data_IF_065281444367
#
_entry.id   IF_065281444367
#
_cell.length_a   1.000
_cell.length_b   1.000
_cell.length_c   1.000
_cell.angle_alpha   90.00
_cell.angle_beta   90.00
_cell.angle_gamma   90.00
#
_symmetry.space_group_name_H-M   'P 1'
#
loop_
_entity.id
_entity.type
_entity.pdbx_description
1 polymer ?
#
# COMPACT_ATOMS: atom_id res chain seq x y z
N UNK A 1 1.64 -35.87 56.17
CA UNK A 1 0.90 -35.60 55.16
C UNK A 1 0.96 -34.19 54.58
N UNK A 2 1.60 -34.53 52.94
CA UNK A 2 2.05 -33.52 52.47
C UNK A 2 0.79 -33.34 51.56
N UNK A 3 0.25 -32.53 50.99
CA UNK A 3 -0.70 -31.91 49.75
C UNK A 3 0.00 -31.58 49.01
N UNK A 4 -0.04 -32.04 47.05
CA UNK A 4 0.56 -31.56 46.44
C UNK A 4 -0.76 -31.49 45.78
N UNK A 5 -0.39 -30.05 45.29
CA UNK A 5 -1.19 -29.45 44.40
C UNK A 5 -0.70 -29.42 43.11
N UNK A 6 -1.34 -30.17 42.42
CA UNK A 6 -1.35 -30.11 40.79
C UNK A 6 -2.03 -28.85 40.52
N UNK A 7 -1.03 -27.56 39.78
CA UNK A 7 -1.95 -27.20 39.02
C UNK A 7 -1.82 -27.51 37.30
N UNK A 8 -3.33 -27.69 36.97
CA UNK A 8 -3.55 -28.22 35.28
C UNK A 8 -3.15 -26.60 34.69
N UNK A 9 -2.13 -26.72 34.03
CA UNK A 9 -2.21 -25.87 33.15
C UNK A 9 -3.06 -26.17 31.77
N UNK A 10 -4.34 -25.59 31.82
CA UNK A 10 -4.73 -25.63 30.41
C UNK A 10 -4.25 -25.06 29.68
N UNK A 11 -3.33 -25.66 28.61
CA UNK A 11 -3.12 -25.26 27.47
C UNK A 11 -4.36 -25.10 26.25
N UNK A 12 -4.90 -23.58 26.33
CA UNK A 12 -6.02 -23.32 25.16
C UNK A 12 -5.06 -24.22 23.81
N UNK A 13 -5.51 -25.29 23.44
CA UNK A 13 -5.12 -25.73 21.77
C UNK A 13 -6.14 -25.27 21.28
N UNK A 14 -5.69 -23.99 20.90
CA UNK A 14 -6.28 -23.39 19.49
C UNK A 14 -5.74 -24.02 18.33
N UNK A 15 -6.63 -24.59 17.51
CA UNK A 15 -6.30 -25.89 16.50
C UNK A 15 -5.69 -25.01 15.27
N UNK A 16 -3.99 -24.84 15.51
CA UNK A 16 -3.49 -24.58 14.25
C UNK A 16 -4.16 -25.37 13.32
N UNK A 17 -4.33 -24.34 12.14
CA UNK A 17 -5.10 -25.22 10.87
C UNK A 17 -3.85 -26.54 11.09
N UNK A 18 -4.24 -27.63 10.82
CA UNK A 18 -3.16 -28.39 9.99
C UNK A 18 -3.19 -28.39 8.51
N UNK A 19 -1.95 -27.99 8.45
CA UNK A 19 -1.62 -27.68 6.57
C UNK A 19 -1.30 -28.75 6.81
N UNK A 20 -2.33 -29.64 5.54
CA UNK A 20 -2.11 -30.71 4.96
C UNK A 20 -0.74 -30.50 4.04
N UNK A 21 0.20 -31.43 4.44
CA UNK A 21 1.57 -31.12 3.66
C UNK A 21 1.62 -32.16 2.49
N UNK A 22 0.29 -32.87 1.91
CA UNK A 22 0.68 -33.91 0.92
C UNK A 22 0.52 -32.88 -0.28
N UNK A 23 1.03 -33.06 -1.08
CA UNK A 23 1.29 -32.62 -2.66
C UNK A 23 0.56 -33.71 -3.21
N UNK A 24 -0.65 -33.57 -3.88
CA UNK A 24 -1.06 -35.06 -4.50
C UNK A 24 -0.32 -34.48 -5.72
N UNK A 25 -0.04 -36.04 -5.94
CA UNK A 25 1.16 -36.59 -7.06
C UNK A 25 1.22 -36.26 -8.34
N UNK A 26 2.14 -35.83 -8.94
CA UNK A 26 2.20 -34.86 -10.25
C UNK A 26 1.94 -33.54 -10.09
N UNK A 27 1.37 -33.02 -9.19
CA UNK A 27 0.31 -31.65 -9.05
C UNK A 27 1.21 -30.48 -8.80
N UNK A 28 1.36 -29.81 -9.21
CA UNK A 28 1.84 -27.90 -9.05
C UNK A 28 0.65 -27.67 -7.80
N UNK A 29 1.07 -27.42 -6.99
CA UNK A 29 0.22 -26.63 -5.44
C UNK A 29 1.09 -25.38 -5.42
N UNK A 30 0.51 -24.20 -5.69
CA UNK A 30 0.29 -22.31 -5.24
C UNK A 30 0.10 -22.22 -3.84
N UNK A 31 1.27 -22.02 -2.80
CA UNK A 31 1.11 -21.59 -1.70
C UNK A 31 0.74 -19.79 -1.59
N UNK A 32 0.14 -19.18 -1.75
CA UNK A 32 0.29 -17.53 -1.92
C UNK A 32 -0.10 -17.06 -0.89
N UNK A 33 0.76 -16.01 -0.56
CA UNK A 33 0.22 -15.13 0.83
C UNK A 33 0.38 -13.99 0.50
N UNK A 34 -0.41 -12.53 1.20
CA UNK A 34 -0.06 -11.69 1.14
C UNK A 34 -0.10 -10.64 2.69
N UNK A 35 0.50 -9.92 2.96
CA UNK A 35 0.76 -9.62 4.11
C UNK A 35 -0.73 -9.06 5.11
N UNK A 36 -0.12 -9.26 6.32
CA UNK A 36 -1.28 -9.11 7.22
C UNK A 36 -2.96 -8.28 7.14
N UNK A 37 -3.54 -8.64 7.66
CA UNK A 37 -5.14 -8.16 8.67
C UNK A 37 -4.98 -7.30 9.78
N UNK A 38 -5.21 -5.81 9.22
CA UNK A 38 -6.40 -5.73 10.62
C UNK A 38 -8.20 -5.16 9.83
N UNK A 39 -8.52 -5.70 10.43
CA UNK A 39 -10.17 -6.16 9.98
C UNK A 39 -10.94 -4.33 10.53
N UNK A 40 -10.92 -3.67 9.44
CA UNK A 40 -12.35 -2.52 9.35
C UNK A 40 -11.90 -2.57 8.06
N UNK A 41 -13.25 -2.47 7.55
CA UNK A 41 -13.50 -2.10 6.25
C UNK A 41 -13.57 -0.75 5.76
N UNK A 42 -12.33 -0.15 4.91
CA UNK A 42 -12.14 0.87 4.52
C UNK A 42 -12.48 1.35 3.04
N UNK A 43 -12.55 2.56 2.74
CA UNK A 43 -13.27 2.59 0.85
C UNK A 43 -11.71 3.02 0.24
N UNK A 44 -12.04 1.96 -0.42
CA UNK A 44 -11.45 2.01 -2.09
C UNK A 44 -10.14 3.02 -2.45
N UNK A 45 -9.29 2.94 -2.39
CA UNK A 45 -9.05 4.67 -3.15
C UNK A 45 -8.00 5.69 -2.47
N UNK A 46 -8.32 5.48 -0.93
CA UNK A 46 -7.96 6.49 -0.26
C UNK A 46 -7.18 6.45 0.99
N UNK A 47 -5.56 6.31 1.07
CA UNK A 47 -5.03 5.85 2.10
C UNK A 47 -5.53 7.37 3.71
N UNK A 48 -5.77 6.61 4.74
CA UNK A 48 -6.35 7.40 5.80
C UNK A 48 -5.21 6.97 7.07
N UNK A 49 -5.01 5.95 7.49
CA UNK A 49 -4.17 6.08 8.09
C UNK A 49 -2.65 5.01 7.60
N UNK A 50 -1.48 4.78 8.82
CA UNK A 50 -0.65 3.95 8.33
C UNK A 50 -1.11 2.49 8.41
N UNK A 51 -2.09 1.86 8.95
CA UNK A 51 -3.28 0.67 8.62
C UNK A 51 -3.10 -0.15 7.48
N UNK A 52 -2.24 -1.18 7.10
CA UNK A 52 -2.30 -1.32 6.25
C UNK A 52 -3.42 -2.73 5.75
N UNK A 53 -4.38 -1.93 5.30
CA UNK A 53 -5.93 -3.20 5.12
C UNK A 53 -5.42 -3.22 3.64
N UNK A 54 -5.31 -4.47 2.84
CA UNK A 54 -5.47 -4.79 1.59
C UNK A 54 -6.22 -4.89 1.08
N UNK A 55 -6.49 -4.11 -0.40
CA UNK A 55 -8.11 -4.99 -1.09
C UNK A 55 -7.38 -5.74 -2.38
N UNK A 56 -7.22 -6.68 -2.48
CA UNK A 56 -6.81 -7.41 -3.26
C UNK A 56 -7.81 -8.51 -3.15
N UNK A 57 -8.84 -8.52 -4.35
CA UNK A 57 -9.76 -9.31 -4.90
C UNK A 57 -9.65 -10.26 -6.04
N UNK A 58 -8.10 -10.25 -6.61
CA UNK A 58 -8.00 -10.93 -7.47
C UNK A 58 -6.76 -11.37 -7.80
N UNK A 59 -5.93 -12.50 -8.04
CA UNK A 59 -4.32 -12.46 -8.40
C UNK A 59 -3.87 -13.75 -9.03
N UNK A 60 -3.73 -12.97 -10.15
CA UNK A 60 -3.10 -14.43 -10.91
C UNK A 60 -1.36 -14.99 -11.33
N UNK A 61 -0.89 -16.00 -11.27
CA UNK A 61 0.31 -16.10 -10.92
C UNK A 61 0.94 -16.94 -12.50
N UNK A 62 1.96 -16.02 -12.98
CA UNK A 62 2.88 -15.69 -14.38
C UNK A 62 4.02 -16.73 -13.98
N UNK A 63 4.44 -18.19 -14.56
CA UNK A 63 5.04 -18.58 -15.00
C UNK A 63 6.11 -18.65 -15.77
N UNK A 64 7.45 -18.82 -16.08
CA UNK A 64 7.93 -18.55 -16.67
C UNK A 64 9.53 -19.04 -16.60
N UNK A 65 9.41 -20.38 -17.65
CA UNK A 65 10.47 -21.30 -17.94
C UNK A 65 11.93 -21.07 -17.96
N UNK A 66 12.62 -21.61 -17.14
CA UNK A 66 14.33 -21.49 -18.09
C UNK A 66 14.31 -22.21 -19.36
N UNK A 67 14.77 -20.86 -20.22
CA UNK A 67 15.72 -21.52 -21.48
C UNK A 67 16.84 -21.80 -22.02
N UNK A 68 17.49 -21.49 -20.79
CA UNK A 68 19.16 -21.76 -20.68
C UNK A 68 19.94 -20.37 -20.46
N UNK A 69 19.13 -19.25 -20.97
CA UNK A 69 19.60 -17.98 -21.11
C UNK A 69 18.62 -16.99 -20.51
N UNK A 70 17.25 -17.33 -20.18
CA UNK A 70 16.70 -16.46 -19.83
C UNK A 70 15.35 -17.09 -19.50
N UNK A 71 14.26 -16.33 -18.23
CA UNK A 71 13.17 -16.81 -17.96
C UNK A 71 12.07 -16.27 -18.94
N UNK A 72 11.38 -17.24 -19.43
CA UNK A 72 10.50 -17.01 -20.70
C UNK A 72 9.13 -17.73 -20.53
N UNK A 73 7.85 -16.26 -20.63
CA UNK A 73 6.62 -17.06 -20.59
C UNK A 73 5.98 -18.18 -20.95
N UNK A 74 5.83 -19.28 -19.76
CA UNK A 74 5.27 -20.14 -19.97
C UNK A 74 3.71 -20.03 -20.34
N UNK A 75 3.05 -19.80 -19.20
CA UNK A 75 1.64 -19.55 -18.54
C UNK A 75 0.92 -18.88 -17.64
N UNK A 76 -0.03 -18.24 -17.89
CA UNK A 76 -0.33 -18.04 -16.50
C UNK A 76 -1.79 -18.64 -15.67
N UNK A 77 -1.76 -18.58 -14.48
CA UNK A 77 -2.95 -19.16 -13.53
C UNK A 77 -3.81 -18.07 -13.06
N UNK A 78 -5.11 -17.86 -13.63
CA UNK A 78 -5.94 -17.31 -12.18
C UNK A 78 -6.29 -17.65 -11.30
N UNK A 79 -6.18 -17.60 -9.74
CA UNK A 79 -6.34 -18.08 -8.76
C UNK A 79 -7.91 -17.67 -8.39
N UNK A 80 -8.32 -18.94 -8.61
CA UNK A 80 -9.59 -18.65 -7.96
C UNK A 80 -10.07 -18.79 -6.27
N UNK A 81 -11.27 -18.19 -6.08
CA UNK A 81 -11.80 -17.91 -4.77
C UNK A 81 -10.44 -17.05 -4.30
N UNK A 82 -10.44 -16.19 -4.70
CA UNK A 82 -9.47 -14.97 -3.68
C UNK A 82 -10.65 -13.82 -3.90
N UNK A 83 -10.62 -13.45 -2.18
CA UNK A 83 -11.26 -11.72 -1.71
C UNK A 83 -11.07 -11.42 -1.18
N UNK A 84 -11.49 -9.94 -0.92
CA UNK A 84 -11.29 -8.94 -0.22
C UNK A 84 -11.25 -9.53 1.31
N UNK A 85 -9.80 -9.17 2.15
CA UNK A 85 -9.57 -9.29 3.52
C UNK A 85 -8.58 -11.20 3.53
N UNK A 86 -8.71 -12.20 1.86
CA UNK A 86 -8.05 -12.96 1.91
C UNK A 86 -6.02 -12.38 1.92
N UNK A 87 -5.85 -13.26 3.04
CA UNK A 87 -4.21 -12.92 3.34
C UNK A 87 -3.16 -14.51 2.79
N UNK A 88 -4.32 -15.51 2.49
CA UNK A 88 -3.45 -16.81 2.07
C UNK A 88 -4.31 -17.88 1.21
N UNK A 89 -4.13 -18.33 0.05
CA UNK A 89 -4.38 -18.86 -0.56
C UNK A 89 -3.54 -20.23 -0.94
N UNK A 90 -4.21 -21.44 -0.77
CA UNK A 90 -3.46 -22.37 -1.27
C UNK A 90 -4.41 -22.84 -2.50
N UNK A 91 -3.75 -23.01 -4.07
CA UNK A 91 -3.74 -23.24 -5.25
C UNK A 91 -3.38 -24.53 -5.35
N UNK A 92 -4.32 -25.73 -6.18
CA UNK A 92 -3.62 -26.53 -6.80
C UNK A 92 -4.39 -27.03 -8.00
N UNK A 93 -3.12 -27.05 -8.90
CA UNK A 93 -3.17 -26.63 -10.26
C UNK A 93 -3.70 -27.93 -10.67
N UNK A 94 -4.87 -27.37 -11.80
CA UNK A 94 -5.53 -29.00 -12.55
C UNK A 94 -4.88 -29.58 -13.64
N UNK A 95 -4.93 -31.22 -13.76
CA UNK A 95 -4.35 -31.88 -14.50
C UNK A 95 -4.00 -31.28 -15.82
N UNK A 96 -4.61 -30.71 -16.14
CA UNK A 96 -4.95 -30.55 -17.66
C UNK A 96 -4.03 -29.11 -18.23
N UNK A 97 -3.70 -28.29 -16.57
CA UNK A 97 -3.04 -27.39 -16.78
C UNK A 97 -1.63 -27.82 -16.04
N UNK A 98 -1.09 -28.44 -15.60
CA UNK A 98 0.31 -29.03 -15.09
C UNK A 98 1.37 -28.08 -16.28
N UNK A 99 2.11 -27.94 -15.26
CA UNK A 99 3.46 -27.18 -16.05
C UNK A 99 4.59 -28.75 -16.33
N UNK A 100 5.41 -28.88 -17.82
CA UNK A 100 6.41 -29.60 -17.63
C UNK A 100 7.64 -29.59 -16.48
N UNK A 101 8.20 -30.74 -16.19
CA UNK A 101 9.08 -30.63 -15.47
C UNK A 101 10.02 -29.57 -15.53
N UNK A 102 11.12 -28.86 -15.12
CA UNK A 102 11.67 -28.01 -15.10
C UNK A 102 11.86 -26.98 -14.19
N UNK A 103 12.88 -25.83 -14.47
CA UNK A 103 13.13 -24.82 -13.47
C UNK A 103 12.38 -23.29 -13.86
N UNK A 104 11.43 -23.28 -12.68
CA UNK A 104 11.03 -21.98 -13.00
C UNK A 104 11.27 -20.75 -12.39
N UNK A 105 10.87 -19.21 -12.81
CA UNK A 105 10.49 -18.27 -11.92
C UNK A 105 8.49 -18.18 -12.33
N UNK A 106 8.72 -18.16 -10.49
CA UNK A 106 7.21 -17.66 -10.88
C UNK A 106 6.93 -15.73 -9.84
N UNK A 107 5.76 -15.13 -10.92
CA UNK A 107 5.41 -14.08 -10.17
C UNK A 107 4.01 -13.87 -10.11
N UNK A 108 3.26 -14.04 -8.90
CA UNK A 108 2.23 -13.77 -8.41
C UNK A 108 1.83 -12.28 -8.20
N UNK A 109 0.54 -11.49 -9.05
CA UNK A 109 0.00 -10.48 -8.77
C UNK A 109 -0.88 -9.93 -8.83
N UNK A 110 -0.88 -9.39 -7.59
CA UNK A 110 -2.32 -9.32 -6.90
C UNK A 110 -2.71 -7.96 -6.86
N UNK A 111 -4.20 -7.60 -6.87
CA UNK A 111 -5.04 -6.25 -6.83
C UNK A 111 -6.35 -6.19 -7.05
N UNK A 112 -6.80 -5.14 -6.96
CA UNK A 112 -8.28 -5.09 -6.82
C UNK A 112 -9.11 -5.09 -8.27
N UNK A 113 -10.14 -5.86 -8.20
CA UNK A 113 -10.62 -5.74 -9.82
C UNK A 113 -11.12 -4.54 -10.37
N UNK A 114 -11.13 -3.40 -9.62
CA UNK A 114 -11.58 -2.06 -9.92
C UNK A 114 -10.63 -1.20 -9.85
N UNK A 115 -9.11 -1.73 -9.90
CA UNK A 115 -8.29 -0.71 -10.35
C UNK A 115 -8.10 -0.26 -11.12
N UNK A 116 -7.32 0.33 -11.78
CA UNK A 116 -6.90 1.19 -12.60
C UNK A 116 -5.43 0.59 -13.45
N UNK A 117 -5.26 -0.06 -12.92
CA UNK A 117 -3.68 -0.61 -13.36
C UNK A 117 -3.94 -1.35 -14.98
N UNK A 118 -3.16 -1.16 -15.47
CA UNK A 118 -2.44 -2.49 -16.51
C UNK A 118 -1.53 -3.45 -16.62
N UNK A 119 -1.70 -4.28 -16.04
CA UNK A 119 -0.91 -5.20 -16.28
C UNK A 119 -0.06 -5.49 -17.55
N UNK A 120 1.25 -6.04 -17.57
CA UNK A 120 1.46 -6.48 -18.94
C UNK A 120 1.38 -8.13 -19.09
N UNK A 121 0.27 -8.28 -20.19
CA UNK A 121 -0.09 -9.64 -20.69
C UNK A 121 1.00 -10.19 -21.36
N UNK A 122 1.55 -11.50 -20.88
CA UNK A 122 3.04 -11.38 -21.35
C UNK A 122 2.62 -12.79 -22.41
N UNK A 123 3.14 -12.63 -23.87
CA UNK A 123 2.99 -13.74 -25.00
C UNK A 123 4.46 -14.46 -24.55
N UNK A 124 4.39 -15.78 -25.45
CA UNK A 124 5.09 -17.09 -25.25
C UNK A 124 6.71 -16.40 -25.60
N UNK A 125 7.42 -16.68 -25.07
CA UNK A 125 9.32 -16.29 -25.41
C UNK A 125 9.06 -14.93 -24.70
N UNK A 126 7.87 -13.89 -23.78
CA UNK A 126 8.42 -12.88 -23.30
C UNK A 126 9.34 -13.01 -22.21
N UNK A 127 10.12 -12.22 -21.90
CA UNK A 127 11.39 -12.08 -20.83
C UNK A 127 10.27 -11.87 -19.24
N UNK A 128 10.45 -12.43 -18.20
CA UNK A 128 10.38 -12.23 -17.25
C UNK A 128 10.75 -11.00 -16.75
N UNK A 129 11.75 -10.12 -16.64
CA UNK A 129 11.99 -8.85 -16.42
C UNK A 129 11.41 -7.94 -16.61
N UNK A 130 10.35 -8.03 -18.00
CA UNK A 130 9.51 -7.45 -18.53
C UNK A 130 8.12 -6.64 -18.31
N UNK A 131 7.65 -7.89 -17.03
CA UNK A 131 6.35 -7.74 -16.05
C UNK A 131 6.43 -6.10 -15.88
N UNK A 132 5.38 -5.16 -15.95
CA UNK A 132 5.15 -4.04 -15.77
C UNK A 132 3.93 -3.98 -15.06
N UNK A 133 3.38 -3.44 -14.28
CA UNK A 133 2.32 -2.19 -13.77
C UNK A 133 2.34 -0.67 -14.36
N UNK A 134 1.09 -0.30 -15.29
CA UNK A 134 1.21 0.37 -15.74
C UNK A 134 -0.34 1.28 -15.57
N UNK A 135 -0.05 2.70 -15.37
CA UNK A 135 -1.24 3.59 -14.99
C UNK A 135 -1.34 4.90 -15.74
N UNK A 136 -2.62 5.15 -16.60
CA UNK A 136 -2.55 5.76 -17.39
C UNK A 136 -2.07 7.57 -16.64
N UNK A 137 -1.91 8.56 -17.41
CA UNK A 137 -1.27 9.66 -16.69
C UNK A 137 -2.58 10.37 -15.78
N UNK A 138 -3.94 9.99 -16.29
CA UNK A 138 -5.25 10.84 -15.58
C UNK A 138 -5.61 9.64 -14.84
N UNK A 139 -4.96 8.68 -14.62
CA UNK A 139 -5.51 7.45 -13.51
C UNK A 139 -5.09 7.77 -12.43
N UNK A 140 -5.91 7.22 -11.37
CA UNK A 140 -5.43 7.19 -9.64
C UNK A 140 -4.60 5.81 -9.52
N UNK A 141 -3.61 6.10 -8.94
CA UNK A 141 -3.04 4.88 -8.03
C UNK A 141 -3.98 4.21 -6.56
N UNK A 142 -3.56 2.84 -7.40
CA UNK A 142 -4.22 2.01 -6.32
C UNK A 142 -3.19 1.23 -5.87
N UNK A 143 -3.58 0.09 -4.71
CA UNK A 143 -2.30 -1.15 -4.64
C UNK A 143 -2.61 -1.94 -5.27
N UNK A 144 -1.57 -2.22 -5.55
CA UNK A 144 -0.78 -3.35 -5.75
C UNK A 144 0.41 -4.11 -5.62
N UNK A 145 -0.07 -5.89 -5.70
CA UNK A 145 1.28 -6.70 -5.24
C UNK A 145 1.69 -7.68 -5.58
N UNK A 146 3.04 -7.56 -5.41
CA UNK A 146 3.60 -8.76 -6.29
C UNK A 146 4.34 -9.39 -5.56
N UNK A 147 5.07 -11.02 -6.08
CA UNK A 147 5.54 -11.56 -5.34
C UNK A 147 6.35 -12.84 -6.25
N UNK A 148 8.08 -12.70 -5.95
CA UNK A 148 8.57 -13.88 -7.14
C UNK A 148 9.25 -15.14 -6.10
N UNK A 149 9.40 -15.91 -6.68
CA UNK A 149 9.38 -16.94 -6.39
C UNK A 149 10.02 -18.06 -7.56
N UNK A 150 11.63 -18.82 -7.18
CA UNK A 150 12.15 -19.74 -8.38
C UNK A 150 12.16 -21.11 -7.41
N UNK A 151 11.64 -21.99 -8.58
CA UNK A 151 11.41 -23.02 -7.88
C UNK A 151 11.32 -24.11 -9.19
N UNK A 152 11.76 -25.40 -9.05
CA UNK A 152 11.63 -26.19 -9.73
C UNK A 152 10.40 -27.10 -9.74
N UNK A 153 9.94 -27.37 -10.66
CA UNK A 153 8.86 -28.57 -11.10
C UNK A 153 9.35 -29.35 -11.14
N UNK A 154 8.66 -30.81 -10.58
CA UNK A 154 9.09 -31.89 -10.72
C UNK A 154 8.07 -32.56 -11.21
N UNK A 155 8.32 -33.82 -12.00
CA UNK A 155 6.84 -35.12 -12.27
C UNK A 155 6.43 -35.59 -11.23
N UNK A 156 6.78 -35.77 -10.16
CA UNK A 156 6.19 -36.61 -8.42
C UNK A 156 5.46 -35.29 -8.34
N UNK A 157 5.62 -33.66 -8.43
CA UNK A 157 4.89 -33.43 -7.95
C UNK A 157 5.42 -31.82 -6.91
N UNK A 158 4.72 -31.07 -7.37
CA UNK A 158 5.85 -29.51 -6.26
C UNK A 158 5.18 -28.70 -5.86
N UNK A 159 5.51 -27.66 -4.68
CA UNK A 159 4.59 -27.20 -3.97
C UNK A 159 5.71 -25.60 -4.04
N UNK A 160 4.88 -24.05 -4.53
CA UNK A 160 5.73 -23.27 -4.81
C UNK A 160 5.16 -22.14 -4.08
N UNK A 161 5.61 -21.66 -2.64
CA UNK A 161 5.55 -20.57 -1.90
C UNK A 161 5.55 -19.30 -2.68
N UNK A 162 4.88 -18.24 -2.58
CA UNK A 162 4.81 -17.06 -3.20
C UNK A 162 4.26 -16.06 -2.10
N UNK A 163 5.20 -15.20 -1.51
CA UNK A 163 4.91 -13.77 -0.40
C UNK A 163 4.74 -12.43 -1.57
N UNK A 164 3.77 -12.01 -1.72
CA UNK A 164 2.95 -10.94 -2.55
C UNK A 164 3.43 -9.52 -1.45
N UNK A 165 4.21 -8.54 -1.85
CA UNK A 165 4.69 -7.03 -1.32
C UNK A 165 3.90 -6.20 -1.68
N UNK A 166 3.08 -5.03 -1.71
CA UNK A 166 2.82 -3.78 -1.92
C UNK A 166 4.30 -3.30 -3.28
N UNK A 167 3.97 -3.04 -4.39
CA UNK A 167 4.72 -2.41 -5.25
C UNK A 167 4.56 -0.89 -5.64
N UNK A 168 3.31 -0.02 -4.42
CA UNK A 168 3.39 1.29 -4.55
C UNK A 168 3.53 2.18 -3.06
N UNK A 169 4.12 3.34 -2.87
CA UNK A 169 3.94 3.81 -1.83
C UNK A 169 2.70 3.96 -1.15
N UNK A 170 2.74 4.18 0.36
CA UNK A 170 1.18 4.84 0.58
C UNK A 170 1.64 6.54 1.19
N UNK A 171 0.99 7.36 0.89
CA UNK A 171 1.59 8.74 1.38
C UNK A 171 0.58 9.43 1.82
N UNK A 172 0.15 9.94 3.11
CA UNK A 172 -0.38 10.35 3.98
C UNK A 172 -0.26 11.70 4.54
N UNK A 173 -1.30 13.38 4.49
CA UNK A 173 -0.95 13.98 4.92
C UNK A 173 -2.25 14.23 6.10
N UNK A 174 -1.65 14.88 7.33
CA UNK A 174 -2.54 14.95 8.09
C UNK A 174 -1.78 16.37 8.48
N UNK A 175 -2.87 16.99 8.61
CA UNK A 175 -2.94 18.82 8.62
C UNK A 175 -4.15 19.46 9.74
N UNK A 176 -3.69 20.43 10.92
CA UNK A 176 -4.53 21.27 11.23
C UNK A 176 -4.35 22.69 10.90
N UNK A 177 -5.67 23.75 11.73
CA UNK A 177 -5.29 24.72 11.42
C UNK A 177 -5.41 25.33 10.10
N UNK A 178 -5.61 24.36 9.10
CA UNK A 178 -5.58 25.20 7.59
C UNK A 178 -6.16 26.96 7.48
N UNK A 179 -5.81 27.65 7.55
CA UNK A 179 -6.68 29.09 7.36
C UNK A 179 -7.39 29.58 6.08
N UNK A 180 -8.62 30.01 6.47
CA UNK A 180 -9.43 30.78 5.22
C UNK A 180 -8.70 31.70 4.20
N UNK A 181 -8.31 32.30 5.48
CA UNK A 181 -7.55 33.43 4.25
C UNK A 181 -5.83 33.52 5.07
N UNK A 182 -5.11 33.74 4.49
CA UNK A 182 -3.46 33.80 4.22
C UNK A 182 -2.94 35.26 3.31
N UNK A 183 -2.32 36.06 4.63
CA UNK A 183 -1.89 37.19 3.40
C UNK A 183 -2.73 38.09 2.88
N UNK A 184 -3.85 37.93 3.22
CA UNK A 184 -5.00 38.60 2.08
C UNK A 184 -5.50 37.87 0.73
N UNK A 185 -4.77 37.08 0.98
CA UNK A 185 -5.86 35.66 -0.07
C UNK A 185 -6.59 34.49 0.61
N UNK A 186 -7.73 33.91 0.00
CA UNK A 186 -8.11 33.14 -0.25
C UNK A 186 -7.44 31.70 -0.21
N UNK A 187 -7.69 30.72 0.49
CA UNK A 187 -6.79 29.41 0.64
C UNK A 187 -8.19 28.31 0.15
N UNK A 188 -7.50 27.75 -1.23
CA UNK A 188 -8.68 27.27 -1.87
C UNK A 188 -8.53 25.87 -1.95
N UNK A 189 -6.84 25.95 -2.08
CA UNK A 189 -5.79 24.02 -2.50
C UNK A 189 -5.36 24.13 -1.02
N UNK A 190 -4.97 22.93 -0.69
CA UNK A 190 -3.93 21.86 -0.11
C UNK A 190 -3.38 21.04 -0.99
N UNK A 191 -2.42 21.11 -1.13
CA UNK A 191 -1.36 20.34 -2.01
C UNK A 191 -0.15 19.79 -1.44
N UNK A 192 0.02 18.45 -2.13
CA UNK A 192 1.35 17.91 -1.74
C UNK A 192 1.86 17.09 -2.94
N UNK A 193 3.11 17.86 -3.70
CA UNK A 193 3.41 18.11 -5.07
C UNK A 193 4.79 17.33 -4.76
N UNK A 194 5.10 16.39 -5.71
CA UNK A 194 6.53 16.07 -5.73
C UNK A 194 6.96 16.49 -7.51
N UNK A 195 8.05 16.10 -7.19
CA UNK A 195 8.69 17.46 -8.33
C UNK A 195 8.81 16.36 -10.26
N UNK A 196 8.50 14.99 -9.89
CA UNK A 196 8.55 13.93 -10.89
C UNK A 196 7.55 12.97 -10.28
N UNK A 197 7.11 11.70 -11.50
CA UNK A 197 6.42 10.82 -11.12
C UNK A 197 6.35 10.06 -12.17
N UNK A 198 6.40 8.25 -11.65
CA UNK A 198 6.54 7.38 -12.66
C UNK A 198 5.22 7.21 -12.96
N UNK A 199 4.79 6.24 -13.83
CA UNK A 199 4.08 6.05 -14.80
C UNK A 199 3.81 4.58 -14.59
N UNK A 200 4.72 3.57 -14.49
CA UNK A 200 5.25 1.92 -14.34
C UNK A 200 5.79 1.76 -13.36
N UNK A 201 5.80 0.86 -12.54
CA UNK A 201 6.23 -0.43 -11.81
C UNK A 201 6.87 -1.50 -12.46
N UNK A 202 7.60 -2.11 -12.25
CA UNK A 202 7.94 -3.32 -12.37
C UNK A 202 7.76 -4.13 -11.38
N UNK A 203 7.31 -5.52 -12.01
CA UNK A 203 6.73 -5.91 -11.05
C UNK A 203 7.45 -7.41 -10.20
N UNK A 204 8.67 -7.23 -10.91
CA UNK A 204 9.41 -8.59 -10.34
C UNK A 204 10.38 -7.77 -9.45
N UNK A 205 10.65 -6.86 -9.21
CA UNK A 205 11.61 -5.83 -8.48
C UNK A 205 11.30 -4.39 -7.62
N UNK A 206 10.12 -3.88 -8.12
CA UNK A 206 9.08 -3.08 -7.22
C UNK A 206 9.90 -1.51 -7.82
N UNK A 207 10.93 -1.43 -9.19
CA UNK A 207 11.14 -0.49 -9.32
C UNK A 207 10.40 0.29 -10.26
N UNK A 208 10.28 2.17 -9.74
CA UNK A 208 9.33 2.53 -10.51
C UNK A 208 9.93 2.96 -12.36
N UNK A 209 9.84 2.73 -13.58
CA UNK A 209 9.99 3.36 -14.63
C UNK A 209 8.99 4.32 -14.97
N UNK A 210 9.70 5.01 -16.28
CA UNK A 210 9.15 6.21 -17.36
C UNK A 210 8.72 7.23 -16.16
N UNK A 211 9.88 7.85 -15.79
CA UNK A 211 9.55 8.79 -14.88
C UNK A 211 9.14 9.92 -16.04
N UNK A 212 8.33 10.80 -15.35
CA UNK A 212 7.68 12.10 -15.96
C UNK A 212 8.12 12.88 -15.14
N UNK A 213 9.14 14.10 -15.53
CA UNK A 213 9.80 14.74 -15.00
C UNK A 213 8.54 16.17 -14.14
N UNK A 214 7.69 16.10 -15.11
CA UNK A 214 6.02 17.02 -14.16
C UNK A 214 6.06 16.88 -13.09
N UNK A 215 5.38 18.28 -12.46
CA UNK A 215 5.57 17.92 -11.18
C UNK A 215 4.29 17.40 -11.00
N UNK A 216 3.64 16.79 -10.01
CA UNK A 216 2.56 15.58 -9.76
C UNK A 216 1.98 16.28 -8.72
N UNK A 217 0.66 16.23 -8.05
CA UNK A 217 -0.03 16.07 -7.07
C UNK A 217 -0.45 14.92 -6.55
N UNK A 218 0.79 14.22 -5.01
CA UNK A 218 0.17 13.14 -5.02
C UNK A 218 -1.30 13.72 -4.07
N UNK A 219 -1.34 14.75 -3.04
CA UNK A 219 -2.54 15.22 -2.49
C UNK A 219 -2.87 16.57 -3.01
N UNK A 220 -4.28 16.79 -3.29
CA UNK A 220 -5.17 18.11 -3.84
C UNK A 220 -6.33 17.97 -3.61
N UNK A 221 -5.97 18.71 -2.18
CA UNK A 221 -7.84 18.55 -1.57
C UNK A 221 -7.89 19.96 -1.60
N UNK A 222 -8.97 20.12 -2.56
CA UNK A 222 -9.93 21.23 -2.88
C UNK A 222 -10.95 21.61 -1.39
N UNK A 223 -10.43 22.39 -0.81
CA UNK A 223 -11.03 23.25 0.50
C UNK A 223 -12.48 24.31 0.26
N UNK A 224 -12.55 24.21 -1.01
CA UNK A 224 -13.82 25.16 -1.63
C UNK A 224 -15.21 24.68 -1.02
N UNK A 225 -15.93 25.22 -0.52
CA UNK A 225 -17.31 24.68 -0.04
C UNK A 225 -16.94 23.99 1.76
N UNK A 226 -15.95 23.62 2.73
CA UNK A 226 -15.78 23.19 3.07
C UNK A 226 -16.19 24.34 4.18
N UNK A 227 -16.80 24.01 5.58
CA UNK A 227 -17.00 24.68 6.71
C UNK A 227 -15.77 25.53 7.35
N UNK A 228 -15.98 26.66 7.82
CA UNK A 228 -14.99 27.33 8.26
C UNK A 228 -15.47 28.24 9.78
N UNK A 229 -14.33 27.60 10.63
CA UNK A 229 -14.73 28.20 12.36
C UNK A 229 -13.96 29.37 12.50
N UNK A 230 -13.78 30.08 12.86
CA UNK A 230 -12.90 30.79 13.47
C UNK A 230 -11.80 31.56 12.36
N UNK A 231 -12.10 31.46 11.04
CA UNK A 231 -11.23 32.08 10.31
C UNK A 231 -10.03 30.37 9.90
N UNK A 232 -10.79 29.26 10.37
CA UNK A 232 -10.00 27.73 9.58
C UNK A 232 -10.86 26.85 8.98
N UNK A 233 -10.45 26.09 8.15
CA UNK A 233 -11.33 24.62 7.64
C UNK A 233 -11.42 23.95 8.58
N UNK A 234 -12.66 23.70 8.77
CA UNK A 234 -12.71 22.38 9.70
C UNK A 234 -12.41 20.78 9.34
N UNK A 235 -12.19 20.62 8.05
CA UNK A 235 -12.12 19.70 7.24
C UNK A 235 -13.64 18.75 6.99
N UNK A 236 -13.25 17.92 6.02
CA UNK A 236 -14.42 16.90 5.87
C UNK A 236 -14.59 16.01 6.59
N UNK A 237 -15.94 15.90 7.06
CA UNK A 237 -16.58 14.31 7.72
C UNK A 237 -15.95 13.09 7.31
N UNK A 238 -15.70 12.79 7.51
CA UNK A 238 -14.83 11.20 7.52
C UNK A 238 -15.25 9.86 8.03
N UNK A 239 -16.39 10.25 9.10
CA UNK A 239 -16.89 9.16 9.88
C UNK A 239 -17.47 7.98 8.82
N UNK A 240 -18.42 8.55 8.26
CA UNK A 240 -19.00 7.52 7.05
C UNK A 240 -17.78 6.46 6.47
N UNK A 241 -16.50 6.79 6.72
CA UNK A 241 -15.11 5.99 5.79
C UNK A 241 -14.74 5.57 7.53
N UNK A 242 -15.27 5.07 8.28
CA UNK A 242 -14.88 5.03 10.00
C UNK A 242 -13.87 5.59 10.16
N UNK A 243 -13.35 6.88 9.80
CA UNK A 243 -11.91 7.75 10.47
C UNK A 243 -12.58 8.26 11.28
N UNK A 244 -11.90 8.38 12.33
CA UNK A 244 -11.87 9.44 13.55
C UNK A 244 -10.65 10.91 13.06
N UNK A 245 -10.98 11.90 13.21
CA UNK A 245 -9.83 13.15 13.56
C UNK A 245 -9.89 14.22 13.97
N UNK A 246 -8.59 14.53 14.51
CA UNK A 246 -8.39 15.85 15.58
C UNK A 246 -9.40 17.16 15.06
N UNK A 247 -10.05 17.66 15.53
CA UNK A 247 -11.27 19.12 15.30
C UNK A 247 -10.48 19.78 14.17
N UNK A 248 -11.27 20.28 13.53
CA UNK A 248 -10.41 21.32 12.50
C UNK A 248 -8.73 21.49 11.28
N UNK A 249 -8.84 19.81 11.50
CA UNK A 249 -7.82 18.91 11.09
C UNK A 249 -8.48 18.44 9.18
N UNK A 250 -7.27 18.82 8.54
CA UNK A 250 -7.50 18.17 7.00
C UNK A 250 -6.42 16.54 6.87
N UNK A 251 -7.41 15.84 6.91
CA UNK A 251 -6.27 14.51 6.37
C UNK A 251 -6.78 13.62 4.73
N UNK A 252 -5.67 13.81 4.29
CA UNK A 252 -5.74 12.95 2.92
C UNK A 252 -4.46 11.89 2.70
N UNK A 253 -4.78 10.67 1.89
CA UNK A 253 -3.75 10.16 1.36
C UNK A 253 -3.58 9.44 0.28
N UNK A 254 -3.04 9.18 -0.27
CA UNK A 254 -2.84 8.48 -1.85
C UNK A 254 -1.76 7.13 -1.91
N UNK A 255 -1.69 6.61 -2.65
CA UNK A 255 -0.91 5.56 -3.25
C UNK A 255 -0.22 6.51 -4.09
N UNK A 256 1.17 6.38 -4.25
CA UNK A 256 2.40 7.18 -4.97
C UNK A 256 3.22 5.71 -5.47
N UNK A 257 3.42 5.65 -7.00
CA UNK A 257 4.27 4.84 -7.36
C UNK A 257 5.93 5.37 -7.03
N UNK A 258 6.78 4.30 -7.13
CA UNK A 258 8.01 4.69 -6.69
C UNK A 258 8.87 5.10 -7.61
N UNK A 259 9.85 6.27 -7.23
CA UNK A 259 10.30 7.05 -8.06
C UNK A 259 11.40 7.49 -6.81
N UNK A 260 12.77 7.93 -7.88
CA UNK A 260 14.22 8.33 -7.20
C UNK A 260 14.31 9.82 -7.41
N UNK A 261 15.00 10.50 -6.23
CA UNK A 261 15.34 11.77 -6.48
C UNK A 261 14.07 12.70 -6.53
N UNK A 262 13.52 12.04 -6.16
CA UNK A 262 12.23 13.12 -6.22
C UNK A 262 12.04 14.43 -4.37
N UNK A 263 11.77 15.54 -5.04
CA UNK A 263 11.65 16.96 -4.03
C UNK A 263 9.86 16.96 -3.63
N UNK A 264 9.64 17.03 -2.70
CA UNK A 264 7.90 17.27 -2.21
C UNK A 264 8.17 18.88 -1.49
N UNK A 265 6.98 18.96 -2.06
CA UNK A 265 6.51 20.59 -1.87
C UNK A 265 5.41 20.72 -1.14
N UNK A 266 4.89 21.03 0.16
CA UNK A 266 3.37 21.12 0.57
C UNK A 266 3.22 22.16 0.41
N UNK A 267 2.12 22.78 -0.04
CA UNK A 267 1.52 24.41 0.17
C UNK A 267 -0.15 24.47 -0.38
N UNK A 268 0.11 26.00 0.12
CA UNK A 268 -1.78 26.68 0.20
C UNK A 268 -1.70 27.51 -1.08
N UNK A 269 -2.73 27.28 -1.75
CA UNK A 269 -3.08 27.95 -3.07
C UNK A 269 -4.74 28.52 -3.45
N UNK A 270 -4.41 29.69 -4.33
CA UNK A 270 -5.55 30.39 -4.20
C UNK A 270 -6.66 29.44 -5.59
N UNK A 271 -7.75 29.79 -5.92
CA UNK A 271 -8.50 28.98 -6.85
C UNK A 271 -8.08 29.21 -8.38
N UNK A 272 -6.83 29.85 -8.75
CA UNK A 272 -6.57 30.13 -10.08
C UNK A 272 -4.95 28.94 -10.16
N UNK A 273 -5.09 28.40 -8.69
CA UNK A 273 -3.57 27.98 -8.72
C UNK A 273 -2.51 28.41 -8.50
N UNK A 274 -2.43 29.64 -7.99
CA UNK A 274 -1.35 30.21 -7.74
C UNK A 274 -0.74 30.22 -6.15
N UNK A 275 0.01 29.88 -5.75
CA UNK A 275 0.95 29.48 -4.44
C UNK A 275 0.69 30.82 -3.72
N UNK A 276 0.20 30.46 -2.28
CA UNK A 276 -0.07 31.60 -1.33
C UNK A 276 1.43 31.77 -0.19
N UNK A 277 1.64 30.22 -0.08
CA UNK A 277 2.60 29.74 0.58
C UNK A 277 2.86 28.22 0.37
N UNK A 278 4.25 28.07 0.50
CA UNK A 278 4.94 26.76 0.21
C UNK A 278 5.92 26.20 1.23
N UNK A 279 5.81 25.07 1.49
CA UNK A 279 6.86 24.44 2.50
C UNK A 279 8.06 23.28 1.45
N UNK A 280 9.03 23.35 1.72
CA UNK A 280 9.98 22.81 1.04
C UNK A 280 9.83 21.24 2.13
N UNK A 281 9.39 19.96 1.88
CA UNK A 281 9.21 19.05 2.79
C UNK A 281 10.93 18.58 2.68
N UNK A 282 11.20 17.98 3.97
CA UNK A 282 12.40 17.15 4.30
C UNK A 282 12.17 16.03 5.11
N UNK A 283 12.99 14.97 4.93
CA UNK A 283 12.70 13.61 6.23
C UNK A 283 13.40 14.28 7.15
N UNK A 284 13.67 13.11 8.32
CA UNK A 284 14.25 13.45 9.57
C UNK A 284 15.47 13.66 9.86
N UNK A 285 16.57 13.73 9.04
CA UNK A 285 17.94 14.08 8.74
C UNK A 285 17.75 15.43 8.05
N UNK A 286 16.61 15.77 7.68
CA UNK A 286 16.94 17.29 7.04
C UNK A 286 17.19 17.19 5.24
N UNK A 287 17.49 16.14 4.86
CA UNK A 287 17.58 15.90 3.33
C UNK A 287 15.68 16.56 3.10
N UNK A 288 16.07 17.14 1.71
CA UNK A 288 14.78 17.79 0.70
C UNK A 288 14.81 16.71 -0.65
N UNK A 289 15.69 15.81 -0.84
CA UNK A 289 15.76 15.36 -2.02
C UNK A 289 15.83 13.66 -1.55
N UNK A 290 15.12 12.69 -1.78
CA UNK A 290 14.64 10.98 -1.50
C UNK A 290 14.28 10.36 -2.37
N UNK A 291 14.11 9.09 -2.16
CA UNK A 291 13.40 8.20 -2.78
C UNK A 291 12.14 7.79 -2.30
N UNK A 292 10.86 7.56 -3.16
CA UNK A 292 10.14 7.15 -2.89
C UNK A 292 10.05 5.93 -3.50
N UNK A 293 10.11 4.66 -2.39
CA UNK A 293 10.43 3.35 -2.30
C UNK A 293 9.12 2.59 -2.03
N UNK A 294 8.82 1.28 -3.15
CA UNK A 294 7.80 0.41 -2.69
C UNK A 294 7.58 -0.06 -2.03
N UNK A 295 6.71 -0.22 -1.22
CA UNK A 295 6.09 -0.56 0.41
C UNK A 295 6.45 0.20 1.67
N UNK A 296 6.74 1.25 1.16
CA UNK A 296 7.16 2.06 2.22
C UNK A 296 6.01 3.07 2.43
N UNK A 297 6.16 3.84 3.68
CA UNK A 297 5.02 4.78 4.22
C UNK A 297 5.72 6.16 4.50
N UNK A 298 4.96 6.97 3.93
CA UNK A 298 5.54 8.73 4.04
C UNK A 298 4.38 8.83 4.93
N UNK A 299 4.56 9.66 5.87
CA UNK A 299 3.90 10.40 6.77
C UNK A 299 4.07 11.88 6.75
N UNK A 300 2.85 12.71 6.89
CA UNK A 300 3.33 14.07 6.90
C UNK A 300 2.24 14.92 8.32
N UNK A 301 2.86 14.48 9.25
CA UNK A 301 1.76 14.62 10.54
C UNK A 301 1.80 12.97 10.41
N UNK A 302 1.26 12.55 11.92
CA UNK A 302 1.08 11.08 12.38
C UNK A 302 -0.57 10.52 12.25
N UNK A 303 -1.06 9.82 11.69
CA UNK A 303 -2.69 9.05 11.95
C UNK A 303 -2.43 7.36 12.22
N UNK A 304 -1.95 6.78 12.92
CA UNK A 304 -1.90 5.36 12.85
C UNK A 304 -2.95 4.62 12.79
N UNK A 305 -4.01 4.21 13.05
CA UNK A 305 -5.26 4.30 13.15
C UNK A 305 -6.30 4.93 12.29
N UNK A 306 -7.38 4.62 11.16
CA UNK A 306 -8.45 5.57 11.28
C UNK A 306 -9.47 5.45 11.98
N UNK A 307 -9.49 4.31 12.59
CA UNK A 307 -10.83 4.57 13.81
C UNK A 307 -10.07 5.06 14.95
N UNK A 308 -11.17 4.98 15.92
CA UNK A 308 -10.69 5.15 17.61
C UNK A 308 -10.42 4.03 18.16
N UNK A 309 -9.32 4.25 19.46
CA UNK A 309 -8.56 3.08 19.76
C UNK A 309 -9.38 2.96 21.04
N UNK A 310 -10.24 3.88 21.59
CA UNK A 310 -10.94 3.62 22.92
C UNK A 310 -12.29 3.65 22.86
N UNK A 311 -12.71 3.19 21.78
CA UNK A 311 -14.05 2.48 21.79
C UNK A 311 -14.96 4.01 21.55
N UNK A 312 -14.67 4.81 21.75
CA UNK A 312 -15.62 6.57 21.51
C UNK A 312 -15.76 6.55 20.17
N UNK A 313 -16.96 7.27 19.80
CA UNK A 313 -17.15 7.18 18.40
C UNK A 313 -16.48 8.54 18.10
N UNK A 314 -16.04 9.47 18.77
CA UNK A 314 -15.94 11.31 18.61
C UNK A 314 -14.97 11.41 18.88
N UNK A 315 -13.40 10.49 19.63
CA UNK A 315 -12.43 11.04 20.18
C UNK A 315 -11.07 10.07 19.28
N UNK A 316 -10.15 11.14 18.64
CA UNK A 316 -9.31 11.03 18.05
C UNK A 316 -8.20 10.00 18.62
N UNK A 317 -7.42 9.30 17.72
CA UNK A 317 -6.25 8.36 18.11
C UNK A 317 -5.12 9.11 18.98
N UNK A 318 -4.79 8.46 20.44
CA UNK A 318 -3.70 8.90 20.93
C UNK A 318 -2.88 9.27 20.25
N UNK A 319 -2.79 8.76 19.26
CA UNK A 319 -1.18 8.65 18.62
C UNK A 319 -1.65 9.94 17.26
N UNK A 320 -2.98 10.29 17.18
CA UNK A 320 -2.95 11.60 16.51
C UNK A 320 -1.99 12.37 16.16
N UNK A 321 -1.21 13.25 15.34
CA UNK A 321 -0.44 14.32 15.69
C UNK A 321 -0.53 14.94 14.21
N UNK A 322 -1.56 15.93 13.83
CA UNK A 322 -1.19 16.48 12.50
C UNK A 322 -0.67 17.89 13.02
N UNK A 323 0.20 18.10 11.95
CA UNK A 323 1.18 18.99 11.69
C UNK A 323 0.22 20.53 11.53
N UNK A 324 0.27 21.35 12.48
CA UNK A 324 -0.10 22.81 12.52
C UNK A 324 0.12 23.48 11.18
N UNK A 325 -0.57 23.98 10.44
CA UNK A 325 -0.36 25.17 9.43
C UNK A 325 0.05 26.21 9.88
N UNK A 326 0.07 27.03 11.19
CA UNK A 326 -0.15 28.34 11.76
C UNK A 326 1.28 27.91 12.24
N UNK A 327 1.57 27.34 13.04
CA UNK A 327 2.84 27.27 13.88
C UNK A 327 4.07 26.93 13.35
N UNK A 328 3.81 25.99 12.35
CA UNK A 328 4.84 24.76 12.03
C UNK A 328 5.89 25.84 10.90
N UNK A 329 6.80 25.58 10.90
CA UNK A 329 7.79 26.64 9.98
C UNK A 329 8.79 25.32 9.42
N UNK A 330 8.43 24.32 9.56
CA UNK A 330 9.21 22.83 8.72
C UNK A 330 8.57 21.90 8.77
N UNK A 331 8.31 21.41 7.71
CA UNK A 331 7.55 20.34 7.52
C UNK A 331 8.35 18.76 6.97
N UNK A 332 8.29 18.03 8.02
CA UNK A 332 9.24 17.06 8.26
C UNK A 332 7.98 15.48 7.80
N UNK A 333 8.70 14.78 6.85
CA UNK A 333 7.81 13.70 6.26
C UNK A 333 8.89 12.81 7.31
N UNK A 334 7.71 11.79 7.82
CA UNK A 334 8.45 10.51 8.75
C UNK A 334 8.14 9.39 7.20
N UNK A 335 9.34 8.14 7.54
CA UNK A 335 9.21 7.55 6.21
C UNK A 335 9.37 5.69 7.31
N UNK A 336 8.43 5.45 7.38
CA UNK A 336 8.21 3.83 7.71
C UNK A 336 8.78 2.65 6.82
N UNK A 337 10.38 2.42 6.84
CA UNK A 337 10.17 1.06 5.55
C UNK A 337 9.62 -0.01 5.87
N UNK A 338 8.97 -0.70 5.30
CA UNK A 338 7.76 -1.91 5.19
C UNK A 338 6.46 -1.90 5.97
N UNK A 339 5.72 -0.79 5.15
CA UNK A 339 4.71 -0.39 5.42
C UNK A 339 3.91 -1.56 6.34
N UNK A 340 4.46 -2.87 6.65
CA UNK A 340 3.16 -3.74 6.92
C UNK A 340 4.02 -3.74 8.45
N UNK A 341 5.36 -3.71 8.98
CA UNK A 341 6.13 -4.27 9.90
C UNK A 341 5.46 -3.18 10.87
N UNK A 342 4.90 -1.80 11.30
CA UNK A 342 4.43 -0.62 12.23
C UNK A 342 3.30 -1.18 13.25
N UNK A 343 2.23 -2.46 13.10
CA UNK A 343 1.70 -2.83 13.62
C UNK A 343 2.52 -3.83 14.64
N UNK A 344 3.80 -4.20 14.40
CA UNK A 344 4.00 -5.06 15.36
C UNK A 344 5.40 -4.64 16.32
N UNK A 345 5.25 -3.10 16.28
CA UNK A 345 6.30 -2.39 17.23
C UNK A 345 5.31 -1.77 18.49
N UNK A 346 4.06 -1.55 18.01
CA UNK A 346 2.89 -0.56 19.08
C UNK A 346 2.35 -1.71 20.07
N UNK A 347 2.67 -2.96 20.07
CA UNK A 347 2.03 -4.27 20.99
C UNK A 347 3.36 -4.72 21.88
N UNK A 348 4.26 -3.79 21.84
CA UNK A 348 4.70 -4.39 23.39
C UNK A 348 5.04 -3.43 24.66
#
# INVERSE_FOLDING_TARGET
>A
MASAFLFACSESDDPSPVVDNSIPEGSVVFDISTVNKLNNGMSRGNVYSQEATQHVTRVSVYAFSNNGSDYVYAKTYDISGWSDGTTFKRYVVAEGDKLPAGDYKFLAVGRDAADQFTVTSPSVGQSYSSMMATIAQSGNESEIFSGTTTAQVLDKGSRVSIEMTRKVAGVLGYFKNVPQILDGKTVTFLRLSASNSNQQVNLTNGVGVNTSPAAYNIIDLNLSGQTVTNGIYTGNNLSAQGVVKVANSQLSGSYFMPVSSVTLTLGLYEANGNAIKTWSVKDTGGVTTFNILANHFYSLGMKVQAGNVNGGTDDPGDDDDPIDLLTDQNIVITISPAWELIHNLIIQ
#
